data_IF_722814352105
#
_entry.id   IF_722814352105
#
_cell.length_a   1.000
_cell.length_b   1.000
_cell.length_c   1.000
_cell.angle_alpha   90.00
_cell.angle_beta   90.00
_cell.angle_gamma   90.00
#
_symmetry.space_group_name_H-M   'P 1'
#
loop_
_entity.id
_entity.type
_entity.pdbx_description
1 polymer ?
#
# COMPACT_ATOMS: atom_id res chain seq x y z
N UNK A 1 25.48 23.50 56.09
CA UNK A 1 25.39 24.09 57.49
C UNK A 1 25.12 22.25 57.86
N UNK A 2 26.04 21.40 58.64
CA UNK A 2 25.50 20.65 59.45
C UNK A 2 26.14 20.94 61.01
N UNK A 3 25.11 20.95 61.68
CA UNK A 3 25.36 20.83 63.39
C UNK A 3 25.43 19.84 64.02
N UNK A 4 26.55 19.33 64.30
CA UNK A 4 26.69 18.35 64.82
C UNK A 4 26.80 18.38 66.52
N UNK A 5 25.87 17.93 67.50
CA UNK A 5 26.20 17.67 69.15
C UNK A 5 26.86 17.04 69.55
N UNK A 6 28.02 17.35 70.28
CA UNK A 6 29.27 16.24 70.65
C UNK A 6 28.60 15.38 71.94
N UNK A 7 28.83 14.59 71.79
CA UNK A 7 28.70 13.70 72.86
C UNK A 7 29.63 12.36 72.82
N UNK A 8 30.73 12.31 74.16
CA UNK A 8 32.14 11.56 73.69
C UNK A 8 31.69 10.33 73.85
N UNK A 9 31.79 9.34 73.14
CA UNK A 9 32.24 7.63 72.63
C UNK A 9 33.10 7.34 71.54
N UNK A 10 34.06 7.43 71.70
CA UNK A 10 34.52 6.71 70.57
C UNK A 10 34.14 5.59 69.57
N UNK A 11 33.76 5.98 69.00
CA UNK A 11 33.50 4.84 67.41
C UNK A 11 33.39 5.78 66.01
N UNK A 12 34.53 5.26 66.13
CA UNK A 12 35.18 5.32 64.10
C UNK A 12 34.11 5.55 63.53
N UNK A 13 33.63 6.02 62.95
CA UNK A 13 31.70 6.16 62.20
C UNK A 13 32.75 6.40 60.32
N UNK A 14 33.22 5.09 59.84
CA UNK A 14 33.74 5.16 58.47
C UNK A 14 32.50 5.45 57.72
N UNK A 15 31.94 6.73 57.78
CA UNK A 15 30.92 7.23 56.55
C UNK A 15 31.37 6.48 55.26
N UNK A 16 30.95 5.32 54.57
CA UNK A 16 31.01 5.16 53.41
C UNK A 16 30.33 6.21 52.48
N UNK A 17 30.59 7.01 52.05
CA UNK A 17 30.00 8.03 50.98
C UNK A 17 29.74 6.86 49.86
N UNK A 18 28.29 6.49 49.42
CA UNK A 18 28.45 5.41 48.55
C UNK A 18 27.98 7.13 46.93
N UNK A 19 28.99 7.00 46.33
CA UNK A 19 29.19 7.33 44.86
C UNK A 19 27.80 6.91 44.22
N UNK A 20 26.91 7.75 43.85
CA UNK A 20 26.05 7.82 42.95
C UNK A 20 26.13 7.68 41.93
N UNK A 21 26.31 6.70 41.38
CA UNK A 21 26.86 6.60 39.81
C UNK A 21 25.46 6.96 38.98
N UNK A 22 25.51 8.46 38.52
CA UNK A 22 25.16 9.41 37.62
C UNK A 22 24.63 8.50 36.12
N UNK A 23 23.16 8.71 35.97
CA UNK A 23 22.89 7.45 34.52
C UNK A 23 23.21 8.25 33.59
N UNK A 24 24.25 8.02 32.53
CA UNK A 24 23.88 9.06 31.31
C UNK A 24 23.20 7.82 29.85
N UNK A 25 22.00 8.72 29.34
CA UNK A 25 21.69 8.53 28.54
C UNK A 25 22.20 8.08 26.78
N UNK A 26 22.48 6.56 26.50
CA UNK A 26 23.56 6.07 24.98
C UNK A 26 22.17 5.57 23.95
N UNK A 27 22.12 6.33 23.31
CA UNK A 27 21.29 5.93 22.20
C UNK A 27 22.12 4.33 21.46
N UNK A 28 21.82 3.60 21.28
CA UNK A 28 21.73 2.28 20.24
C UNK A 28 21.29 2.32 19.02
N UNK A 29 20.16 3.11 18.33
CA UNK A 29 19.71 3.39 17.26
C UNK A 29 19.95 5.13 17.01
N UNK A 30 19.66 5.31 14.98
CA UNK A 30 19.66 6.59 15.07
C UNK A 30 18.03 7.04 15.69
N UNK A 31 17.08 6.55 16.02
CA UNK A 31 15.61 6.78 16.14
C UNK A 31 15.42 5.70 17.55
N UNK A 32 14.90 6.43 18.54
CA UNK A 32 14.56 5.24 19.64
C UNK A 32 13.92 6.36 20.97
N UNK A 33 13.94 5.36 21.92
CA UNK A 33 13.50 6.21 23.48
C UNK A 33 14.17 5.81 24.17
N UNK A 34 15.13 6.15 25.69
CA UNK A 34 15.54 5.68 26.48
C UNK A 34 14.81 6.30 27.65
N UNK A 35 14.30 5.76 28.29
CA UNK A 35 13.62 5.50 30.42
C UNK A 35 14.89 5.61 30.88
N UNK A 36 14.40 6.58 32.03
CA UNK A 36 15.69 6.80 33.17
C UNK A 36 15.52 5.91 33.90
N UNK A 37 16.25 4.63 33.92
CA UNK A 37 15.94 3.53 35.18
C UNK A 37 15.30 3.73 36.52
N UNK A 38 16.11 5.08 37.54
CA UNK A 38 16.08 5.82 38.56
C UNK A 38 14.60 6.33 39.02
N UNK A 39 14.54 6.88 37.14
CA UNK A 39 13.03 7.52 37.62
C UNK A 39 12.28 7.58 35.86
N UNK A 40 11.30 6.62 36.00
CA UNK A 40 10.43 6.18 35.23
C UNK A 40 9.37 7.18 34.78
N UNK A 41 9.26 8.19 35.53
CA UNK A 41 8.77 9.58 34.30
C UNK A 41 9.86 10.20 33.53
N UNK A 42 11.29 10.13 33.65
CA UNK A 42 11.57 10.69 32.89
C UNK A 42 12.49 9.72 31.68
N UNK A 43 12.82 10.52 30.57
CA UNK A 43 13.13 9.57 29.07
C UNK A 43 14.05 10.99 28.20
N UNK A 44 14.34 10.08 27.31
CA UNK A 44 14.92 10.60 26.17
C UNK A 44 14.21 9.96 24.58
N UNK A 45 14.35 11.40 23.93
CA UNK A 45 14.26 10.57 22.34
C UNK A 45 15.63 10.42 21.67
N UNK A 46 15.91 9.79 20.75
CA UNK A 46 17.20 9.48 20.58
C UNK A 46 17.27 10.57 18.95
N UNK A 47 17.44 11.28 18.38
CA UNK A 47 17.46 12.28 16.99
C UNK A 47 19.12 11.88 16.51
N UNK A 48 18.74 10.81 15.22
CA UNK A 48 20.40 10.74 14.82
C UNK A 48 21.00 10.52 15.68
N UNK A 49 21.22 9.69 16.80
CA UNK A 49 21.92 8.84 17.51
C UNK A 49 22.31 9.63 18.72
N UNK A 50 21.57 11.30 18.90
CA UNK A 50 22.03 11.71 20.15
C UNK A 50 20.98 11.82 21.17
N UNK A 51 20.78 11.54 22.89
CA UNK A 51 19.64 11.67 23.24
C UNK A 51 19.44 13.21 23.37
N UNK A 52 18.22 12.97 23.00
CA UNK A 52 17.20 14.78 23.53
C UNK A 52 16.25 14.22 24.41
N UNK A 53 16.42 15.10 25.27
CA UNK A 53 15.29 14.94 26.77
C UNK A 53 14.29 15.80 26.67
N UNK A 54 12.84 14.57 26.89
CA UNK A 54 11.66 14.85 26.79
C UNK A 54 11.28 15.09 27.81
N UNK A 55 9.82 15.85 27.88
CA UNK A 55 8.94 16.75 28.91
C UNK A 55 8.58 15.27 29.76
N UNK A 56 8.99 14.82 30.87
CA UNK A 56 8.24 14.51 31.73
C UNK A 56 6.98 14.13 31.74
N UNK A 57 7.10 12.63 32.36
CA UNK A 57 5.64 11.99 32.44
C UNK A 57 4.76 13.26 33.20
N UNK A 58 3.42 13.29 33.00
CA UNK A 58 2.40 14.25 33.70
C UNK A 58 2.32 13.27 35.39
N UNK A 59 2.36 14.04 36.51
CA UNK A 59 2.61 13.47 37.93
C UNK A 59 1.25 12.48 38.04
N UNK A 60 1.95 11.34 38.57
CA UNK A 60 1.45 9.95 38.63
C UNK A 60 1.66 8.89 37.69
N UNK A 61 2.07 9.25 36.41
CA UNK A 61 2.48 8.70 35.29
C UNK A 61 3.82 7.88 34.93
N UNK A 62 4.03 7.61 34.98
CA UNK A 62 5.10 6.75 33.96
C UNK A 62 5.34 6.76 32.69
N UNK A 63 6.68 6.29 32.04
CA UNK A 63 6.51 6.26 30.34
C UNK A 63 6.48 4.72 30.78
N UNK A 64 5.62 3.96 29.72
CA UNK A 64 5.46 2.19 29.29
C UNK A 64 6.91 2.21 29.08
N UNK A 65 7.88 1.44 28.49
CA UNK A 65 9.07 1.08 27.96
C UNK A 65 8.82 0.29 26.55
N UNK A 66 8.23 -0.25 26.37
CA UNK A 66 7.57 -1.02 25.52
C UNK A 66 6.55 -0.43 24.41
N UNK A 67 5.74 0.38 24.62
CA UNK A 67 4.14 1.53 24.18
C UNK A 67 4.71 2.85 24.27
N UNK A 68 6.19 3.38 24.63
CA UNK A 68 6.35 4.82 24.64
C UNK A 68 5.36 5.72 24.99
N UNK A 69 4.19 5.25 26.06
CA UNK A 69 3.00 6.24 26.51
C UNK A 69 3.17 6.07 27.78
N UNK A 70 2.71 7.43 28.50
CA UNK A 70 3.13 7.58 29.55
C UNK A 70 1.23 7.58 29.97
N UNK A 71 1.60 6.18 31.66
CA UNK A 71 0.65 5.09 31.89
C UNK A 71 0.58 5.26 33.47
N UNK A 72 -0.48 5.10 34.10
CA UNK A 72 -0.19 5.48 35.85
C UNK A 72 0.29 4.24 36.22
N UNK A 73 0.86 4.79 37.48
CA UNK A 73 1.90 3.73 37.98
C UNK A 73 0.92 3.06 38.84
N UNK A 74 1.28 1.28 38.90
CA UNK A 74 0.42 0.77 39.57
C UNK A 74 -0.29 -0.36 38.32
N UNK A 75 -0.75 0.78 37.21
CA UNK A 75 -1.88 0.38 36.37
C UNK A 75 -0.98 -1.18 35.59
N UNK A 76 -2.39 -1.97 34.56
CA UNK A 76 -2.08 -3.17 33.87
C UNK A 76 -0.70 -2.69 33.06
N UNK A 77 -0.71 -1.40 32.48
CA UNK A 77 0.34 -1.45 31.75
C UNK A 77 1.77 -0.67 32.57
N UNK A 78 1.70 -0.78 33.54
CA UNK A 78 3.26 -0.34 34.67
C UNK A 78 4.46 -1.13 34.80
N UNK A 79 5.47 -1.19 33.69
CA UNK A 79 6.67 -1.87 33.38
C UNK A 79 7.95 -1.40 34.18
N UNK A 80 7.81 -0.23 35.38
CA UNK A 80 8.84 0.67 35.73
C UNK A 80 9.75 -0.14 36.61
N UNK A 81 8.62 -0.88 37.54
CA UNK A 81 9.62 -2.31 38.58
C UNK A 81 9.85 -3.46 37.71
N UNK A 82 9.16 -3.95 36.23
CA UNK A 82 9.85 -4.66 36.05
C UNK A 82 11.07 -4.24 35.08
N UNK A 83 11.97 -4.84 35.83
CA UNK A 83 12.81 -5.14 34.91
C UNK A 83 13.33 -5.03 33.42
N UNK A 84 14.33 -4.64 32.94
CA UNK A 84 14.26 -4.41 31.54
C UNK A 84 13.70 -5.98 30.66
N UNK A 85 12.58 -5.66 30.10
CA UNK A 85 11.78 -6.72 29.76
C UNK A 85 13.35 -7.64 29.14
N UNK A 86 12.55 -9.03 29.72
CA UNK A 86 14.00 -10.02 29.64
C UNK A 86 13.44 -10.67 27.75
N UNK A 87 13.43 -9.85 27.31
CA UNK A 87 13.03 -9.93 25.76
C UNK A 87 14.16 -9.57 25.03
N UNK A 88 14.86 -10.75 24.61
CA UNK A 88 16.49 -10.17 24.08
C UNK A 88 16.02 -9.47 22.70
N UNK A 89 16.99 -8.69 22.44
CA UNK A 89 17.00 -7.33 21.68
C UNK A 89 16.90 -8.26 19.87
N UNK A 90 16.52 -7.67 19.20
CA UNK A 90 16.80 -8.78 17.46
C UNK A 90 18.40 -8.96 17.71
N UNK A 91 19.07 -7.79 17.97
CA UNK A 91 20.64 -7.90 17.80
C UNK A 91 21.45 -9.28 19.03
N UNK A 92 20.71 -8.84 19.82
CA UNK A 92 21.40 -10.19 20.98
C UNK A 92 20.35 -11.93 20.18
N UNK A 93 19.47 -11.87 19.55
CA UNK A 93 19.22 -12.81 19.32
C UNK A 93 19.96 -13.12 18.17
N UNK A 94 20.46 -12.35 16.89
CA UNK A 94 21.08 -12.12 16.05
C UNK A 94 22.22 -13.02 16.50
N UNK A 95 22.86 -12.15 17.61
CA UNK A 95 24.36 -13.08 18.71
C UNK A 95 24.22 -14.24 19.00
N UNK A 96 22.83 -14.51 19.28
CA UNK A 96 22.57 -16.02 19.79
C UNK A 96 22.87 -16.97 18.84
N UNK A 97 22.57 -16.80 17.48
CA UNK A 97 22.99 -17.20 16.51
C UNK A 97 21.59 -18.15 15.67
N UNK A 98 20.43 -17.57 16.13
CA UNK A 98 19.31 -17.00 15.36
C UNK A 98 19.41 -16.76 13.33
N UNK A 99 19.07 -17.42 13.07
CA UNK A 99 19.24 -17.22 11.12
C UNK A 99 18.26 -15.92 11.10
N UNK A 100 16.05 -16.44 11.66
CA UNK A 100 15.32 -15.42 11.28
C UNK A 100 14.28 -15.34 11.96
N UNK A 101 13.76 -14.25 12.22
CA UNK A 101 13.34 -14.34 13.11
C UNK A 101 11.93 -13.41 13.29
N UNK A 102 10.93 -14.09 13.40
CA UNK A 102 9.44 -13.59 13.00
C UNK A 102 9.48 -12.02 13.86
N UNK A 103 8.55 -11.05 12.91
CA UNK A 103 7.96 -9.81 13.62
C UNK A 103 6.74 -10.14 14.64
N UNK A 104 6.78 -9.09 15.51
CA UNK A 104 5.91 -9.28 16.72
C UNK A 104 4.68 -8.92 16.41
N UNK A 105 4.47 -7.82 15.03
CA UNK A 105 2.99 -7.19 14.79
C UNK A 105 2.63 -7.25 13.94
N UNK A 106 3.26 -7.43 12.90
CA UNK A 106 3.32 -7.50 11.40
C UNK A 106 3.69 -9.09 10.50
N UNK A 107 2.85 -9.13 9.83
CA UNK A 107 2.57 -10.95 9.15
C UNK A 107 3.71 -11.22 8.10
N UNK A 108 3.79 -9.84 7.67
CA UNK A 108 4.93 -10.04 6.31
C UNK A 108 6.50 -9.33 6.78
N UNK A 109 6.50 -9.19 8.10
CA UNK A 109 7.85 -8.76 8.25
C UNK A 109 8.81 -9.82 9.21
N UNK A 110 10.09 -10.20 9.10
CA UNK A 110 10.93 -10.59 9.96
C UNK A 110 12.20 -9.93 9.90
N UNK A 111 13.03 -10.30 10.92
CA UNK A 111 14.56 -10.02 11.13
C UNK A 111 15.46 -11.17 10.13
N UNK A 112 16.42 -10.64 9.67
CA UNK A 112 17.05 -11.42 9.51
C UNK A 112 18.65 -11.01 9.31
N UNK A 113 18.85 -12.00 9.90
CA UNK A 113 20.71 -11.80 11.02
C UNK A 113 21.59 -11.74 10.33
N UNK A 114 21.37 -12.19 8.93
CA UNK A 114 22.47 -12.06 8.35
C UNK A 114 22.50 -10.89 6.97
N UNK A 115 21.97 -9.66 7.39
CA UNK A 115 21.24 -8.78 6.76
C UNK A 115 22.02 -7.54 7.67
N UNK A 116 23.04 -6.72 7.38
CA UNK A 116 23.18 -5.23 7.80
C UNK A 116 22.99 -4.15 6.69
N UNK A 117 22.65 -3.60 7.34
CA UNK A 117 22.68 -2.01 6.48
C UNK A 117 23.37 -1.18 6.81
N UNK A 118 24.53 -0.70 5.94
CA UNK A 118 25.07 0.17 5.99
C UNK A 118 24.39 1.50 6.07
N UNK A 119 23.46 1.10 5.27
CA UNK A 119 22.43 2.68 5.62
C UNK A 119 21.27 2.04 5.59
N UNK A 120 20.47 2.26 6.67
CA UNK A 120 18.87 1.80 7.06
C UNK A 120 17.74 2.37 5.95
N UNK A 121 17.39 1.45 5.09
CA UNK A 121 16.35 1.82 4.05
C UNK A 121 15.62 2.52 5.04
N UNK A 122 14.67 3.81 4.40
CA UNK A 122 13.43 4.53 5.12
C UNK A 122 12.61 3.50 5.22
N UNK A 123 11.74 3.56 6.53
CA UNK A 123 10.73 2.64 7.04
C UNK A 123 11.01 1.28 7.63
N UNK A 124 12.42 1.13 7.00
CA UNK A 124 13.44 0.01 7.77
C UNK A 124 13.95 0.18 9.28
N UNK A 125 14.63 -0.53 9.48
CA UNK A 125 15.46 -1.15 11.10
C UNK A 125 16.34 -2.25 10.50
N UNK A 126 17.27 -2.00 11.54
CA UNK A 126 19.03 -2.86 11.33
C UNK A 126 17.85 -4.35 11.46
N UNK A 127 18.57 -5.15 10.63
CA UNK A 127 18.26 -6.56 10.08
C UNK A 127 16.84 -6.96 9.50
N UNK A 128 15.69 -5.86 9.56
CA UNK A 128 14.23 -5.96 9.23
C UNK A 128 14.50 -6.61 7.70
N UNK A 129 13.77 -6.93 7.68
CA UNK A 129 13.39 -7.47 5.84
C UNK A 129 12.09 -7.87 6.17
N UNK A 130 11.36 -7.97 5.06
CA UNK A 130 9.91 -8.35 4.14
C UNK A 130 9.78 -8.63 3.10
N UNK A 131 8.91 -10.02 3.35
CA UNK A 131 8.72 -11.02 2.50
C UNK A 131 8.14 -10.28 1.14
N UNK A 132 8.22 -10.71 -0.04
CA UNK A 132 7.55 -9.79 -1.01
C UNK A 132 6.27 -10.36 -1.12
N UNK A 133 5.91 -8.64 -1.74
CA UNK A 133 3.88 -8.48 -1.45
C UNK A 133 3.86 -9.91 -3.13
N UNK A 134 2.45 -10.62 -2.74
CA UNK A 134 1.80 -10.72 -1.37
C UNK A 134 2.09 -11.69 -0.40
N UNK A 135 3.65 -12.13 -0.32
CA UNK A 135 3.22 -13.18 0.36
C UNK A 135 4.12 -12.81 1.80
N UNK A 136 3.67 -13.87 3.40
CA UNK A 136 3.96 -13.67 4.80
C UNK A 136 5.11 -14.67 4.97
N UNK A 137 5.40 -14.47 6.01
CA UNK A 137 6.74 -15.03 7.01
C UNK A 137 6.10 -15.58 7.82
N UNK A 138 6.32 -16.96 7.58
CA UNK A 138 5.75 -18.34 8.28
C UNK A 138 6.92 -18.94 9.59
N UNK A 139 6.41 -18.62 10.25
CA UNK A 139 7.49 -18.70 11.60
C UNK A 139 7.31 -19.75 12.55
N UNK A 140 6.76 -21.25 11.37
CA UNK A 140 6.82 -22.37 11.60
C UNK A 140 7.56 -22.57 10.66
N UNK A 141 7.67 -22.52 9.22
CA UNK A 141 8.96 -22.66 8.48
C UNK A 141 10.29 -21.99 8.60
N UNK A 142 10.26 -20.86 9.18
CA UNK A 142 11.13 -19.72 8.76
C UNK A 142 11.45 -18.89 7.71
N UNK A 143 10.44 -19.26 6.62
CA UNK A 143 10.56 -18.43 5.61
C UNK A 143 9.45 -17.28 4.77
N UNK A 144 9.21 -17.08 3.99
CA UNK A 144 8.45 -15.90 2.97
C UNK A 144 7.41 -17.19 2.29
N UNK A 145 6.65 -17.64 2.55
CA UNK A 145 5.27 -18.09 2.01
C UNK A 145 3.86 -17.75 1.26
N UNK A 146 3.49 -18.29 0.22
CA UNK A 146 2.23 -17.64 -0.15
C UNK A 146 0.84 -17.27 1.04
N UNK A 147 0.61 -16.48 1.18
CA UNK A 147 -0.51 -15.50 2.06
C UNK A 147 -1.40 -16.63 2.28
N UNK A 148 -1.81 -17.59 1.57
CA UNK A 148 -3.10 -18.73 1.64
C UNK A 148 -2.13 -19.93 2.38
N UNK A 149 -0.88 -19.82 2.67
CA UNK A 149 -0.41 -21.24 3.13
C UNK A 149 -0.27 -20.53 4.80
N UNK A 150 0.11 -19.08 4.97
CA UNK A 150 0.45 -18.47 6.16
C UNK A 150 -0.82 -18.04 7.45
N UNK A 151 -0.59 -18.51 8.67
CA UNK A 151 -1.85 -18.04 9.41
C UNK A 151 -0.88 -16.97 10.18
N UNK A 152 -1.36 -16.12 10.34
CA UNK A 152 -0.89 -14.75 10.91
C UNK A 152 -1.67 -14.86 12.18
N UNK A 153 -2.35 -15.33 12.60
CA UNK A 153 -3.44 -15.44 14.33
C UNK A 153 -3.07 -13.97 14.70
N UNK A 154 -2.84 -13.62 15.29
CA UNK A 154 -2.78 -12.34 16.11
C UNK A 154 -2.14 -10.84 15.30
N UNK A 155 -1.27 -11.37 14.26
CA UNK A 155 -0.22 -10.03 14.08
C UNK A 155 -1.10 -9.66 12.60
N UNK A 156 -0.70 -8.28 12.35
CA UNK A 156 -1.39 -7.63 11.17
C UNK A 156 -1.05 -8.12 10.33
N UNK A 157 -2.27 -8.30 9.44
CA UNK A 157 -2.06 -9.07 7.87
C UNK A 157 -2.59 -7.49 7.24
N UNK A 158 -1.36 -7.65 6.35
CA UNK A 158 -1.28 -6.14 5.61
C UNK A 158 -1.40 -6.87 3.80
N UNK A 159 -2.93 -6.14 3.84
CA UNK A 159 -3.26 -7.28 2.09
C UNK A 159 -3.25 -6.24 0.66
N UNK A 160 -2.69 -4.70 1.15
CA UNK A 160 -2.63 -3.78 0.10
C UNK A 160 -1.33 -3.56 0.07
N UNK A 161 -0.45 -4.12 -1.31
CA UNK A 161 0.46 -3.66 -1.58
C UNK A 161 1.41 -2.20 -0.79
N UNK A 162 0.52 -1.21 -1.02
CA UNK A 162 0.47 -0.15 0.01
C UNK A 162 1.24 0.08 0.83
N UNK A 163 0.45 -0.69 1.64
CA UNK A 163 1.13 -1.07 3.17
C UNK A 163 2.35 -1.56 3.68
N UNK A 164 2.93 -2.32 2.53
CA UNK A 164 4.01 -3.20 2.26
C UNK A 164 5.11 -1.95 2.53
N UNK A 165 5.79 -1.80 3.62
CA UNK A 165 7.27 -1.03 3.63
C UNK A 165 7.89 -1.01 2.30
N UNK A 166 7.98 -1.96 1.73
CA UNK A 166 9.07 -1.98 -0.02
C UNK A 166 7.95 -1.12 -0.71
N UNK A 167 6.51 -1.39 -0.71
CA UNK A 167 5.69 -0.20 -1.55
C UNK A 167 5.87 0.91 -1.57
N UNK A 168 6.05 1.39 0.08
CA UNK A 168 6.22 2.59 0.32
C UNK A 168 7.01 3.66 0.00
N UNK A 169 6.46 4.78 -1.49
CA UNK A 169 7.40 5.45 -1.86
C UNK A 169 8.09 6.22 -0.87
N UNK A 170 9.91 6.41 -0.99
CA UNK A 170 10.37 7.51 -0.63
C UNK A 170 11.24 8.20 -1.02
N UNK A 171 10.92 8.52 -2.17
CA UNK A 171 11.87 9.88 -3.17
C UNK A 171 11.31 10.40 -4.07
N UNK A 172 11.92 11.40 -4.85
CA UNK A 172 11.21 12.00 -5.81
C UNK A 172 11.13 11.03 -7.06
N UNK A 173 9.86 11.17 -7.71
CA UNK A 173 9.37 10.46 -8.92
C UNK A 173 9.19 8.78 -8.77
N UNK A 174 8.87 8.79 -7.28
CA UNK A 174 8.24 7.18 -7.18
C UNK A 174 7.15 7.02 -7.03
N UNK A 175 6.15 6.39 -8.53
CA UNK A 175 5.06 6.52 -8.18
C UNK A 175 4.28 5.72 -7.08
N UNK A 176 3.39 6.75 -6.49
CA UNK A 176 2.75 5.84 -5.29
C UNK A 176 2.01 4.80 -5.92
N UNK A 177 1.81 3.96 -4.79
CA UNK A 177 1.00 2.39 -4.96
C UNK A 177 -0.32 3.30 -4.87
N UNK A 178 -0.87 2.97 -6.39
CA UNK A 178 -2.48 3.22 -6.49
C UNK A 178 -3.57 2.42 -6.80
N UNK A 179 -2.56 0.61 -7.02
CA UNK A 179 -3.82 0.34 -7.68
C UNK A 179 -4.58 -0.91 -6.30
N UNK A 180 -5.16 -0.52 -5.51
CA UNK A 180 -5.43 -0.84 -4.34
C UNK A 180 -6.64 -2.29 -4.41
N UNK A 181 -6.84 -3.39 -3.85
CA UNK A 181 -7.83 -4.29 -4.02
C UNK A 181 -8.42 -4.38 -2.58
N UNK A 182 -8.16 -3.80 -1.65
CA UNK A 182 -8.83 -2.88 -0.05
C UNK A 182 -10.41 -3.29 -0.42
N UNK A 183 -11.20 -4.23 0.33
CA UNK A 183 -12.56 -4.29 0.34
C UNK A 183 -12.62 -4.65 -0.57
N UNK A 184 -12.42 -5.03 -1.72
CA UNK A 184 -13.20 -5.34 -3.40
C UNK A 184 -13.27 -6.85 -3.53
N UNK A 185 -14.35 -6.85 -4.05
CA UNK A 185 -14.54 -8.46 -4.59
C UNK A 185 -13.68 -9.67 -5.29
N UNK A 186 -13.43 -10.84 -5.09
CA UNK A 186 -12.35 -11.29 -6.35
C UNK A 186 -13.06 -10.86 -8.08
N UNK A 187 -11.81 -11.10 -8.33
CA UNK A 187 -11.83 -10.62 -9.76
C UNK A 187 -11.19 -8.95 -10.45
N UNK A 188 -11.69 -8.57 -11.39
CA UNK A 188 -11.26 -7.54 -12.42
C UNK A 188 -12.29 -6.20 -12.23
N UNK A 189 -11.40 -5.42 -11.08
CA UNK A 189 -12.18 -3.72 -11.07
C UNK A 189 -10.65 -2.40 -11.48
N UNK A 190 -11.98 -1.35 -11.84
CA UNK A 190 -11.34 -0.08 -12.33
C UNK A 190 -10.00 0.20 -11.25
N UNK A 191 -8.93 1.29 -12.32
CA UNK A 191 -7.43 1.26 -11.10
C UNK A 191 -8.32 2.73 -11.08
N UNK A 192 -7.94 2.86 -9.64
CA UNK A 192 -8.60 3.46 -9.12
C UNK A 192 -8.60 5.55 -9.08
N UNK A 193 -7.40 5.96 -9.52
CA UNK A 193 -6.55 6.87 -10.05
C UNK A 193 -6.04 6.82 -11.70
N UNK A 194 -6.86 5.63 -12.51
CA UNK A 194 -6.74 5.43 -13.91
C UNK A 194 -8.17 5.43 -14.65
N UNK A 195 -9.73 5.49 -14.03
CA UNK A 195 -10.86 5.10 -14.45
C UNK A 195 -11.03 5.58 -15.83
N UNK A 196 -11.77 4.65 -16.18
CA UNK A 196 -12.21 5.13 -18.00
C UNK A 196 -10.94 4.91 -18.79
N UNK A 197 -10.02 4.18 -18.40
CA UNK A 197 -8.81 4.07 -19.27
C UNK A 197 -8.34 2.93 -19.65
N UNK A 198 -7.28 2.13 -20.29
CA UNK A 198 -6.93 0.52 -20.25
C UNK A 198 -6.85 0.02 -18.97
N UNK A 199 -5.91 0.69 -18.14
CA UNK A 199 -5.61 0.24 -16.94
C UNK A 199 -6.65 -0.69 -16.38
N UNK A 200 -6.59 -1.90 -15.24
CA UNK A 200 -7.04 -2.26 -14.91
C UNK A 200 -6.72 -3.53 -13.45
N UNK A 201 -7.09 -3.82 -12.32
CA UNK A 201 -6.78 -4.40 -11.48
C UNK A 201 -7.18 -5.83 -11.24
N UNK A 202 -6.41 -7.04 -11.36
CA UNK A 202 -6.54 -8.39 -10.48
C UNK A 202 -7.38 -8.15 -9.28
N UNK A 203 -8.01 -8.40 -8.49
CA UNK A 203 -8.29 -9.01 -7.17
C UNK A 203 -8.41 -10.26 -6.73
N UNK A 204 -8.13 -10.47 -5.56
CA UNK A 204 -7.89 -12.15 -5.38
C UNK A 204 -7.94 -11.99 -3.97
N UNK A 205 -9.04 -12.33 -3.17
CA UNK A 205 -8.96 -11.96 -1.56
C UNK A 205 -8.61 -10.59 -0.75
N UNK A 206 -8.56 -9.68 -1.51
CA UNK A 206 -8.68 -8.07 -1.50
C UNK A 206 -7.31 -7.22 -1.86
N UNK A 207 -6.43 -8.53 -2.37
CA UNK A 207 -4.99 -8.07 -3.15
C UNK A 207 -5.29 -7.87 -3.87
N UNK A 208 -4.37 -7.25 -4.47
CA UNK A 208 -4.19 -6.69 -6.01
C UNK A 208 -3.29 -7.83 -6.28
N UNK A 209 -3.13 -8.55 -7.11
CA UNK A 209 -2.79 -9.64 -7.49
C UNK A 209 -1.73 -9.54 -9.06
N UNK A 210 -2.11 -8.18 -9.76
CA UNK A 210 -1.77 -7.79 -11.08
C UNK A 210 -2.61 -6.17 -11.44
N UNK A 211 -2.06 -4.91 -11.38
CA UNK A 211 -2.36 -4.61 -12.56
C UNK A 211 -2.19 -5.32 -14.09
N UNK A 212 -3.14 -4.16 -14.84
CA UNK A 212 -2.96 -5.30 -16.05
C UNK A 212 -4.22 -4.28 -16.83
N UNK A 213 -3.77 -4.20 -18.83
CA UNK A 213 -4.48 -3.33 -19.49
C UNK A 213 -5.26 -4.25 -20.80
N UNK A 214 -6.44 -3.36 -21.42
CA UNK A 214 -7.58 -4.00 -22.21
C UNK A 214 -6.35 -4.14 -23.43
N UNK A 215 -6.48 -5.18 -24.49
CA UNK A 215 -5.95 -5.02 -25.43
C UNK A 215 -6.95 -4.86 -26.29
N UNK A 216 -6.29 -4.61 -27.67
CA UNK A 216 -7.11 -4.15 -28.19
C UNK A 216 -8.38 -4.98 -29.32
N UNK A 217 -9.36 -4.57 -29.13
CA UNK A 217 -10.58 -5.14 -29.86
C UNK A 217 -10.14 -5.41 -31.64
N UNK A 218 -9.44 -6.79 -32.08
CA UNK A 218 -9.34 -7.38 -33.02
C UNK A 218 -10.07 -7.34 -34.04
N UNK A 219 -11.40 -7.21 -33.78
CA UNK A 219 -12.60 -7.20 -34.73
C UNK A 219 -12.84 -5.45 -35.05
N UNK A 220 -13.49 -4.99 -34.65
CA UNK A 220 -12.91 -3.21 -34.49
C UNK A 220 -11.93 -2.53 -35.14
N UNK A 221 -10.82 -3.50 -34.68
CA UNK A 221 -9.51 -2.30 -34.89
C UNK A 221 -9.62 -1.04 -33.75
N UNK A 222 -10.34 -1.09 -32.61
CA UNK A 222 -10.35 -0.18 -31.82
C UNK A 222 -9.71 -0.21 -29.86
N UNK A 223 -9.00 0.89 -29.65
CA UNK A 223 -8.98 0.56 -28.14
C UNK A 223 -9.89 0.06 -27.10
N UNK A 224 -9.72 -0.27 -26.49
CA UNK A 224 -10.70 -0.92 -25.38
C UNK A 224 -10.49 -0.16 -23.87
N UNK A 225 -11.77 0.51 -23.17
CA UNK A 225 -11.18 1.19 -21.42
C UNK A 225 -12.04 0.08 -21.09
N UNK A 226 -11.22 -0.34 -19.83
CA UNK A 226 -12.04 -1.00 -18.86
C UNK A 226 -12.88 -0.04 -17.65
N UNK A 227 -14.58 -0.37 -18.20
CA UNK A 227 -15.33 0.60 -17.51
C UNK A 227 -15.58 -0.29 -16.22
N UNK A 228 -15.51 1.09 -15.25
CA UNK A 228 -16.06 0.87 -13.41
C UNK A 228 -17.44 0.61 -13.29
N UNK A 229 -18.43 0.22 -14.41
CA UNK A 229 -19.46 0.05 -14.23
C UNK A 229 -20.04 -2.02 -14.42
N UNK A 230 -19.40 -1.60 -15.29
CA UNK A 230 -19.56 -3.32 -16.26
C UNK A 230 -18.18 -4.19 -15.73
N UNK A 231 -17.12 -3.59 -15.01
CA UNK A 231 -15.67 -4.32 -14.73
C UNK A 231 -15.72 -5.37 -16.00
N UNK A 232 -15.49 -4.73 -16.76
CA UNK A 232 -15.37 -5.82 -18.27
C UNK A 232 -14.50 -4.31 -19.30
N UNK A 233 -13.42 -4.45 -20.12
CA UNK A 233 -12.79 -3.88 -21.35
C UNK A 233 -14.05 -3.68 -22.12
N UNK A 234 -14.37 -2.67 -22.37
CA UNK A 234 -15.36 -2.23 -23.67
C UNK A 234 -14.91 -1.30 -24.56
N UNK A 235 -15.18 -1.75 -26.01
CA UNK A 235 -14.26 -0.83 -27.32
C UNK A 235 -14.93 0.07 -26.97
N UNK A 236 -14.25 1.42 -27.38
CA UNK A 236 -14.79 2.82 -27.39
C UNK A 236 -16.28 3.34 -27.83
N UNK A 237 -16.55 2.71 -28.47
CA UNK A 237 -17.99 2.47 -29.48
C UNK A 237 -19.21 2.40 -27.99
N UNK A 238 -18.92 1.57 -27.20
CA UNK A 238 -19.79 1.19 -26.26
C UNK A 238 -19.92 2.55 -25.01
N UNK A 239 -18.81 3.21 -24.68
CA UNK A 239 -18.37 4.29 -23.73
C UNK A 239 -18.59 5.51 -24.21
N UNK A 240 -19.60 6.46 -22.97
CA UNK A 240 -19.83 7.75 -23.87
C UNK A 240 -18.98 8.96 -23.66
N UNK A 241 -18.96 9.31 -24.84
CA UNK A 241 -17.70 10.61 -25.07
C UNK A 241 -17.24 11.53 -23.50
N UNK A 242 -18.15 11.60 -22.29
CA UNK A 242 -18.28 12.55 -21.67
C UNK A 242 -16.89 11.45 -21.24
N UNK A 243 -16.74 10.08 -21.24
CA UNK A 243 -15.96 9.79 -20.28
C UNK A 243 -14.63 8.73 -21.73
N UNK A 244 -14.12 9.57 -22.61
CA UNK A 244 -13.33 8.94 -23.37
C UNK A 244 -13.55 7.91 -24.23
N UNK A 245 -15.06 7.89 -24.49
CA UNK A 245 -14.93 6.78 -25.69
C UNK A 245 -15.95 7.47 -26.73
N UNK A 246 -16.50 6.88 -28.23
CA UNK A 246 -17.12 7.46 -28.89
C UNK A 246 -18.32 6.74 -29.08
N UNK A 247 -19.37 6.45 -28.08
CA UNK A 247 -20.99 5.82 -28.25
C UNK A 247 -21.43 7.63 -28.43
N UNK A 248 -22.36 6.36 -29.04
CA UNK A 248 -23.60 7.80 -29.94
C UNK A 248 -24.35 8.50 -29.01
N UNK A 249 -25.14 9.49 -28.01
CA UNK A 249 -26.21 9.53 -27.37
C UNK A 249 -27.62 8.75 -27.11
N UNK A 250 -27.87 7.87 -28.50
CA UNK A 250 -29.03 6.91 -28.58
C UNK A 250 -29.97 7.30 -28.21
N UNK A 251 -30.29 8.96 -28.69
CA UNK A 251 -31.82 9.68 -28.52
C UNK A 251 -33.25 8.74 -29.09
N UNK A 252 -32.65 7.87 -29.95
CA UNK A 252 -33.68 7.08 -30.85
C UNK A 252 -33.03 5.94 -31.07
N UNK A 253 -34.07 5.02 -31.29
CA UNK A 253 -33.87 3.76 -31.75
C UNK A 253 -33.15 3.73 -33.28
N UNK A 254 -32.76 2.71 -33.71
CA UNK A 254 -32.36 2.86 -34.57
C UNK A 254 -30.59 2.41 -35.14
N UNK A 255 -30.26 2.23 -36.40
CA UNK A 255 -28.82 2.53 -36.55
C UNK A 255 -28.19 3.70 -37.40
N UNK A 256 -27.01 3.87 -36.62
CA UNK A 256 -25.96 4.96 -36.71
C UNK A 256 -24.97 4.89 -37.42
N UNK A 257 -24.39 5.64 -38.21
CA UNK A 257 -23.05 5.63 -38.99
C UNK A 257 -21.97 6.11 -37.46
N UNK A 258 -21.26 5.27 -37.77
CA UNK A 258 -19.63 5.85 -36.93
C UNK A 258 -19.18 7.17 -37.33
N UNK A 259 -19.32 8.05 -35.64
CA UNK A 259 -19.19 9.59 -35.93
C UNK A 259 -17.41 9.79 -36.33
N UNK A 260 -16.78 8.18 -36.09
CA UNK A 260 -15.22 8.61 -35.58
C UNK A 260 -14.47 8.63 -37.42
N UNK A 261 -15.19 8.33 -38.11
CA UNK A 261 -15.29 8.40 -39.34
C UNK A 261 -14.93 7.27 -39.78
N UNK A 262 -14.93 5.99 -38.93
CA UNK A 262 -15.34 4.39 -39.57
C UNK A 262 -16.13 3.93 -40.50
N UNK A 263 -16.65 4.19 -41.71
CA UNK A 263 -17.51 3.98 -42.42
C UNK A 263 -18.09 2.68 -42.70
N UNK A 264 -16.83 1.84 -42.38
CA UNK A 264 -17.46 0.26 -42.14
C UNK A 264 -17.65 -0.13 -40.99
N UNK A 265 -18.24 1.07 -39.92
CA UNK A 265 -18.29 0.80 -38.64
C UNK A 265 -19.94 1.35 -38.60
N UNK A 266 -21.44 1.12 -37.82
CA UNK A 266 -22.25 1.31 -37.48
C UNK A 266 -22.93 0.94 -36.13
N UNK A 267 -23.40 1.92 -35.04
CA UNK A 267 -24.01 1.35 -34.01
C UNK A 267 -25.38 1.48 -34.01
N UNK A 268 -26.12 0.15 -33.15
CA UNK A 268 -27.34 0.46 -32.78
C UNK A 268 -27.57 -0.02 -31.69
N UNK A 269 -28.70 1.40 -31.91
CA UNK A 269 -29.41 1.78 -30.03
C UNK A 269 -30.58 1.23 -30.55
N UNK A 270 -30.92 0.95 -28.90
CA UNK A 270 -32.04 0.30 -28.41
C UNK A 270 -32.41 1.10 -27.22
N UNK A 271 -33.52 1.49 -26.69
CA UNK A 271 -34.14 1.71 -25.24
C UNK A 271 -33.19 2.76 -24.77
N UNK A 272 -32.60 3.77 -25.77
CA UNK A 272 -31.28 4.78 -25.46
C UNK A 272 -29.97 4.36 -24.76
N UNK A 273 -29.68 3.38 -25.31
CA UNK A 273 -28.37 2.73 -25.15
C UNK A 273 -28.12 2.08 -26.44
N UNK A 274 -26.39 1.68 -26.29
CA UNK A 274 -26.19 1.08 -27.34
C UNK A 274 -26.03 -0.57 -27.34
N UNK A 275 -26.94 -1.18 -28.05
CA UNK A 275 -27.58 -2.36 -28.50
C UNK A 275 -26.34 -3.27 -28.88
N UNK A 276 -25.96 -2.81 -30.26
CA UNK A 276 -25.20 -3.29 -30.81
C UNK A 276 -24.17 -2.81 -31.55
N UNK A 277 -22.50 -3.25 -32.13
CA UNK A 277 -21.50 -2.65 -32.88
C UNK A 277 -21.65 -3.40 -33.77
N UNK A 278 -21.44 -3.06 -35.06
CA UNK A 278 -21.57 -3.98 -35.97
C UNK A 278 -20.29 -3.20 -37.23
N UNK A 279 -19.67 -4.51 -37.48
CA UNK A 279 -18.58 -4.10 -38.27
C UNK A 279 -18.99 -4.79 -39.78
N UNK A 280 -19.07 -3.79 -40.90
CA UNK A 280 -19.33 -4.51 -42.27
C UNK A 280 -18.32 -5.76 -42.67
N UNK A 281 -19.11 -6.27 -43.42
CA UNK A 281 -17.92 -7.34 -44.24
C UNK A 281 -16.99 -6.46 -45.01
N UNK A 282 -15.58 -6.89 -45.21
CA UNK A 282 -14.61 -6.52 -46.36
C UNK A 282 -15.45 -5.90 -47.37
N UNK A 283 -14.45 -4.49 -47.52
CA UNK A 283 -15.03 -3.66 -49.09
C UNK A 283 -16.49 -3.61 -49.17
N UNK A 284 -17.09 -3.34 -47.91
CA UNK A 284 -18.64 -3.00 -47.38
C UNK A 284 -18.60 -1.37 -46.55
N UNK A 285 -19.35 -0.14 -46.95
CA UNK A 285 -19.71 0.62 -46.12
C UNK A 285 -20.71 0.54 -45.35
N UNK A 286 -21.10 1.49 -44.26
CA UNK A 286 -22.46 1.47 -43.93
C UNK A 286 -23.50 2.42 -44.39
N UNK A 287 -24.47 2.26 -44.89
CA UNK A 287 -25.50 3.48 -46.15
C UNK A 287 -26.92 4.19 -44.84
N UNK A 288 -26.20 5.27 -44.71
CA UNK A 288 -27.22 5.69 -43.56
C UNK A 288 -29.30 5.72 -44.26
N UNK A 289 -28.54 5.90 -45.45
CA UNK A 289 -30.27 6.27 -46.26
C UNK A 289 -31.12 4.80 -46.54
N UNK A 290 -30.43 3.96 -46.84
CA UNK A 290 -30.42 2.54 -47.13
C UNK A 290 -30.91 1.23 -45.74
N UNK A 291 -30.32 2.12 -44.90
CA UNK A 291 -29.48 1.84 -43.35
C UNK A 291 -28.86 0.17 -43.48
N UNK A 292 -28.19 -0.52 -44.64
CA UNK A 292 -27.47 -1.55 -44.73
C UNK A 292 -25.75 -1.72 -45.31
N UNK A 293 -25.03 -2.30 -45.20
CA UNK A 293 -23.93 -2.01 -45.65
C UNK A 293 -23.93 -2.40 -47.29
N UNK A 294 -23.38 -1.86 -47.94
CA UNK A 294 -22.98 -1.60 -49.52
C UNK A 294 -21.81 -1.26 -50.07
N UNK A 295 -21.40 -1.67 -51.19
CA UNK A 295 -20.10 -1.49 -51.72
C UNK A 295 -19.30 -0.50 -51.61
N UNK A 296 -18.02 -0.30 -50.84
CA UNK A 296 -17.21 0.24 -51.01
C UNK A 296 -17.44 1.52 -51.90
N UNK A 297 -17.29 0.94 -53.09
CA UNK A 297 -17.11 1.04 -54.55
C UNK A 297 -18.03 1.91 -55.13
N UNK A 298 -19.09 1.95 -54.38
CA UNK A 298 -20.41 2.83 -54.81
C UNK A 298 -19.86 4.38 -54.03
N UNK A 299 -19.28 4.45 -53.33
CA UNK A 299 -19.00 5.49 -52.27
C UNK A 299 -17.87 6.65 -52.34
N UNK A 300 -18.02 7.94 -53.00
CA UNK A 300 -16.41 8.98 -53.05
C UNK A 300 -16.58 9.92 -51.87
N UNK A 301 -15.21 9.86 -51.35
CA UNK A 301 -15.05 10.86 -50.08
C UNK A 301 -15.73 10.31 -48.66
N UNK A 302 -16.07 11.31 -48.25
CA UNK A 302 -16.61 10.95 -46.73
C UNK A 302 -17.84 9.75 -46.73
N UNK A 303 -18.03 9.04 -45.61
CA UNK A 303 -19.09 8.19 -45.49
C UNK A 303 -20.22 8.64 -45.71
N UNK A 304 -21.19 7.59 -46.65
CA UNK A 304 -22.01 8.11 -46.75
C UNK A 304 -22.51 9.35 -48.25
N UNK A 305 -21.52 9.41 -48.89
CA UNK A 305 -21.31 10.14 -49.98
C UNK A 305 -21.60 9.44 -51.20
N UNK A 306 -22.56 8.89 -51.86
CA UNK A 306 -22.09 8.04 -53.11
C UNK A 306 -21.29 9.07 -54.19
N UNK A 307 -20.92 7.97 -55.08
CA UNK A 307 -20.10 8.89 -55.78
C UNK A 307 -20.77 9.11 -56.94
N UNK A 308 -22.08 9.15 -57.49
CA UNK A 308 -23.04 9.38 -58.73
C UNK A 308 -23.57 10.72 -58.33
N UNK A 309 -23.56 11.11 -56.87
CA UNK A 309 -23.83 12.72 -56.64
C UNK A 309 -23.05 13.98 -56.19
N UNK A 310 -21.58 13.18 -56.93
CA UNK A 310 -20.53 14.02 -57.61
C UNK A 310 -20.94 14.99 -58.53
N UNK A 311 -20.24 16.05 -58.69
CA UNK A 311 -20.53 16.65 -59.84
C UNK A 311 -19.59 16.38 -60.70
#
# INVERSE_FOLDING_TARGET
MCSISLSVFAVIVIGSCTVIESFTPHCTSSFGWIRNPNNCSEFWRCDFGKPIPMVPCPSGLILNNQLHVCVRRGGQYDDCDQGPSNKKTVAERCSAGEQLIPHESECQLYYNCSLFYDFVPRYFEQYLDECRYPNLFDSTTLSCRPYKDVKCGRLVEHVSPCEYRRGKCGTSHCQPCVATCTGKSNGRHSHENREWSPFYVICNDQRTIKVDTCSKDETLNIARLFSPITNKCEPLYRIPQSRGGLAPACVQNGLFPDQGGRCDIFIRCENGVVAEVVKCPSNFVFDPDTQNCRSDTEFCGTCGRLCKDLP
#
